data_IF_024797988098
#
_entry.id   IF_024797988098
#
_cell.length_a   1.000
_cell.length_b   1.000
_cell.length_c   1.000
_cell.angle_alpha   90.00
_cell.angle_beta   90.00
_cell.angle_gamma   90.00
#
_symmetry.space_group_name_H-M   'P 1'
#
loop_
_entity.id
_entity.type
_entity.pdbx_description
1 polymer ?
#
# COMPACT_ATOMS: atom_id res chain seq x y z
N UNK A 1 -19.64 28.49 -23.32
CA UNK A 1 -18.64 27.24 -23.41
C UNK A 1 -17.25 27.59 -23.10
N UNK A 2 -16.31 27.53 -21.92
CA UNK A 2 -15.02 28.30 -21.74
C UNK A 2 -14.28 27.10 -22.42
N UNK A 3 -13.08 27.61 -23.63
CA UNK A 3 -12.30 26.27 -23.65
C UNK A 3 -10.83 26.53 -22.71
N UNK A 4 -10.50 25.39 -22.22
CA UNK A 4 -9.27 25.22 -21.36
C UNK A 4 -7.81 25.16 -22.14
N UNK A 5 -7.23 26.31 -22.17
CA UNK A 5 -5.70 26.04 -22.73
C UNK A 5 -5.09 25.10 -21.86
N UNK A 6 -4.04 24.07 -22.59
CA UNK A 6 -3.45 23.30 -21.77
C UNK A 6 -2.21 23.14 -22.45
N UNK A 7 -1.15 23.21 -21.15
CA UNK A 7 0.28 23.44 -22.07
C UNK A 7 1.07 22.15 -21.33
N UNK A 8 1.20 21.43 -22.80
CA UNK A 8 1.83 20.02 -22.62
C UNK A 8 3.82 20.37 -22.54
N UNK A 9 4.47 19.17 -22.34
CA UNK A 9 5.61 19.37 -21.73
C UNK A 9 7.12 19.61 -23.17
N UNK A 10 6.07 19.25 -24.12
CA UNK A 10 6.97 19.69 -25.64
C UNK A 10 6.94 21.03 -25.68
N UNK A 11 5.97 21.56 -25.31
CA UNK A 11 5.59 23.30 -25.54
C UNK A 11 4.61 23.56 -26.18
N UNK A 12 3.58 22.08 -26.63
CA UNK A 12 2.85 22.61 -27.51
C UNK A 12 1.46 22.97 -26.57
N UNK A 13 0.65 23.87 -27.04
CA UNK A 13 -0.75 24.28 -26.21
C UNK A 13 -1.37 23.73 -27.26
N UNK A 14 -2.60 22.86 -26.46
CA UNK A 14 -3.75 22.35 -26.48
C UNK A 14 -5.13 23.37 -26.02
N UNK A 15 -6.16 23.83 -27.33
CA UNK A 15 -7.07 24.24 -26.62
C UNK A 15 -8.57 23.19 -26.69
N UNK A 16 -8.87 22.84 -25.57
CA UNK A 16 -9.90 22.00 -25.58
C UNK A 16 -11.39 22.54 -24.97
N UNK A 17 -12.90 21.60 -25.61
CA UNK A 17 -13.73 22.49 -24.64
C UNK A 17 -13.51 22.43 -22.89
N UNK A 18 -13.60 22.97 -22.12
CA UNK A 18 -13.85 22.66 -20.64
C UNK A 18 -14.84 22.15 -20.19
N UNK A 19 -14.97 20.81 -20.75
CA UNK A 19 -15.84 19.42 -20.25
C UNK A 19 -15.38 18.52 -19.50
N UNK A 20 -15.83 18.91 -18.68
CA UNK A 20 -15.10 17.40 -17.09
C UNK A 20 -16.06 16.56 -17.33
N UNK A 21 -15.71 15.53 -17.42
CA UNK A 21 -15.89 14.34 -17.46
C UNK A 21 -15.41 12.95 -16.07
N UNK A 22 -16.59 12.73 -14.94
CA UNK A 22 -15.84 12.44 -13.76
C UNK A 22 -16.11 10.83 -14.15
N UNK A 23 -14.85 10.55 -13.71
CA UNK A 23 -14.42 8.76 -14.17
C UNK A 23 -14.12 8.21 -12.92
N UNK A 24 -14.60 7.03 -12.79
CA UNK A 24 -14.16 6.15 -11.79
C UNK A 24 -13.00 5.42 -11.68
N UNK A 25 -12.00 5.89 -11.46
CA UNK A 25 -10.61 5.52 -10.65
C UNK A 25 -10.43 4.45 -9.52
N UNK A 26 -10.00 2.94 -10.12
CA UNK A 26 -9.84 2.22 -9.04
C UNK A 26 -8.19 1.61 -9.65
N UNK A 27 -7.24 0.87 -8.96
CA UNK A 27 -6.22 0.35 -8.57
C UNK A 27 -5.91 0.06 -7.42
N UNK A 28 -5.83 -1.14 -7.17
CA UNK A 28 -5.42 -1.98 -5.73
C UNK A 28 -6.12 -1.23 -4.80
N UNK A 29 -6.33 -0.29 -3.63
CA UNK A 29 -6.62 -0.03 -2.72
C UNK A 29 -7.20 1.36 -2.78
N UNK A 30 -6.64 1.88 -4.10
CA UNK A 30 -7.33 2.97 -5.11
C UNK A 30 -8.37 3.32 -5.16
N UNK A 31 -9.64 3.75 -4.61
CA UNK A 31 -10.66 3.80 -5.58
C UNK A 31 -11.43 4.98 -5.44
N UNK A 32 -11.51 5.92 -6.30
CA UNK A 32 -12.03 7.81 -6.42
C UNK A 32 -12.89 7.97 -8.05
N UNK A 33 -13.76 8.67 -7.66
CA UNK A 33 -14.48 9.64 -8.62
C UNK A 33 -13.78 10.81 -8.66
N UNK A 34 -13.45 10.84 -9.81
CA UNK A 34 -12.43 12.26 -10.18
C UNK A 34 -12.67 13.13 -11.51
N UNK A 35 -12.89 14.31 -11.19
CA UNK A 35 -12.87 14.92 -12.59
C UNK A 35 -11.93 15.58 -13.42
N UNK A 36 -12.07 14.77 -14.94
CA UNK A 36 -11.03 14.58 -15.71
C UNK A 36 -11.34 15.82 -16.48
N UNK A 37 -10.44 16.25 -17.23
CA UNK A 37 -10.37 17.05 -18.59
C UNK A 37 -10.06 16.03 -19.53
N UNK A 38 -11.05 16.14 -20.94
CA UNK A 38 -10.65 15.31 -21.87
C UNK A 38 -10.11 16.14 -22.97
N UNK A 39 -8.33 15.26 -23.27
CA UNK A 39 -7.37 15.95 -24.30
C UNK A 39 -7.27 14.64 -25.09
N UNK A 40 -7.39 14.86 -26.34
CA UNK A 40 -6.82 14.30 -27.39
C UNK A 40 -5.26 13.97 -27.01
N UNK A 41 -4.56 12.93 -26.83
CA UNK A 41 -3.14 12.11 -26.81
C UNK A 41 -3.37 11.00 -26.90
N UNK A 42 -1.86 10.52 -27.92
CA UNK A 42 -1.51 9.12 -28.57
C UNK A 42 -1.30 8.72 -27.92
N UNK A 43 -0.61 8.56 -26.49
CA UNK A 43 0.52 8.06 -26.13
C UNK A 43 0.00 7.68 -24.43
N UNK A 44 -0.69 8.26 -23.91
CA UNK A 44 -1.58 8.12 -22.23
C UNK A 44 -3.28 7.86 -22.42
N UNK A 45 -3.77 7.07 -21.39
CA UNK A 45 -4.91 6.89 -21.27
C UNK A 45 -5.63 7.77 -20.09
N UNK A 46 -4.73 8.23 -19.18
CA UNK A 46 -5.18 8.80 -18.38
C UNK A 46 -3.69 9.57 -16.85
N UNK A 47 -3.86 10.92 -17.18
CA UNK A 47 -2.98 11.65 -16.07
C UNK A 47 -3.88 11.68 -14.85
N UNK A 48 -3.13 10.98 -13.89
CA UNK A 48 -3.63 12.04 -12.36
C UNK A 48 -2.61 12.54 -12.19
N UNK A 49 -3.38 14.21 -11.74
CA UNK A 49 -2.42 14.94 -11.87
C UNK A 49 -2.37 15.44 -10.56
N UNK A 50 -1.80 16.49 -9.22
CA UNK A 50 -1.68 16.66 -8.51
C UNK A 50 -2.14 16.84 -7.18
N UNK A 51 -3.56 17.24 -7.64
CA UNK A 51 -4.87 16.97 -7.11
C UNK A 51 -5.07 15.39 -6.34
N UNK A 52 -5.01 15.01 -7.34
CA UNK A 52 -5.07 13.04 -7.28
C UNK A 52 -4.31 12.83 -6.24
N UNK A 53 -2.93 13.41 -6.45
CA UNK A 53 -1.74 13.03 -5.39
C UNK A 53 -1.98 13.72 -4.22
N UNK A 54 -2.22 14.83 -4.22
CA UNK A 54 -2.72 15.47 -2.97
C UNK A 54 -4.11 14.99 -2.04
N UNK A 55 -5.37 14.16 -2.72
CA UNK A 55 -5.61 13.98 -2.10
C UNK A 55 -5.83 12.30 -1.12
N UNK A 56 -4.90 11.46 -1.94
CA UNK A 56 -5.00 10.12 -1.86
C UNK A 56 -3.46 10.10 -0.90
N UNK A 57 -2.37 10.84 -1.62
CA UNK A 57 -1.24 10.60 -0.86
C UNK A 57 -0.42 9.31 -1.13
N UNK A 58 -0.71 8.61 -2.22
CA UNK A 58 0.19 7.34 -2.58
C UNK A 58 1.57 7.49 -1.88
N UNK A 59 2.20 6.24 -1.46
CA UNK A 59 3.19 6.01 -1.45
C UNK A 59 3.87 5.61 -3.15
N UNK A 60 4.90 6.18 -3.25
CA UNK A 60 5.68 5.94 -4.61
C UNK A 60 6.99 4.95 -4.43
N UNK A 61 7.17 4.08 -4.75
CA UNK A 61 8.35 3.48 -4.79
C UNK A 61 8.89 3.74 -6.30
N UNK A 62 9.46 4.15 -6.08
CA UNK A 62 10.55 4.87 -7.57
C UNK A 62 11.72 3.31 -8.18
N UNK A 63 11.77 3.00 -7.30
CA UNK A 63 12.86 1.37 -7.72
C UNK A 63 11.83 0.55 -7.61
N UNK A 64 11.29 0.00 -7.15
CA UNK A 64 10.30 -0.72 -7.93
C UNK A 64 9.52 -0.73 -8.44
N UNK A 65 9.43 0.66 -9.08
CA UNK A 65 8.41 1.29 -10.11
C UNK A 65 6.91 0.90 -9.59
N UNK A 66 6.38 0.99 -8.28
CA UNK A 66 4.99 0.52 -8.04
C UNK A 66 4.47 1.92 -6.86
N UNK A 67 3.52 2.06 -6.86
CA UNK A 67 2.57 2.73 -5.63
C UNK A 67 1.29 2.16 -5.36
N UNK A 68 1.13 2.58 -4.34
CA UNK A 68 -0.09 2.17 -3.10
C UNK A 68 -0.77 3.42 -2.27
N UNK A 69 -1.61 2.39 -1.80
CA UNK A 69 -2.79 3.62 -0.87
C UNK A 69 -1.29 4.09 0.64
N UNK A 70 -1.13 5.25 0.57
CA UNK A 70 -0.99 5.82 1.99
C UNK A 70 -1.56 4.89 3.11
N UNK A 71 -0.92 4.16 3.99
CA UNK A 71 -1.46 3.25 5.08
C UNK A 71 -2.17 4.82 6.00
N UNK A 72 -3.46 4.33 6.90
CA UNK A 72 -3.70 5.49 7.90
C UNK A 72 -2.26 4.64 8.92
N UNK A 73 -2.14 6.02 9.85
CA UNK A 73 -1.00 6.03 10.49
C UNK A 73 -1.44 4.95 12.01
N UNK A 74 -2.60 4.20 11.96
CA UNK A 74 -3.66 3.66 12.90
C UNK A 74 -3.98 2.69 12.75
N UNK A 75 -3.36 1.45 12.34
CA UNK A 75 -3.15 0.19 13.38
C UNK A 75 -1.93 -0.92 13.59
N UNK A 76 -1.23 -0.08 14.41
CA UNK A 76 0.18 -0.60 14.89
C UNK A 76 0.45 -0.10 16.63
N UNK A 77 -0.64 0.71 17.13
CA UNK A 77 -1.18 0.95 18.09
C UNK A 77 -2.15 0.01 18.81
N UNK A 78 -1.62 -0.73 19.59
CA UNK A 78 -2.73 -1.29 21.06
C UNK A 78 -4.49 -2.47 20.20
N UNK A 79 -3.74 -3.44 20.03
CA UNK A 79 -4.33 -3.93 20.84
C UNK A 79 -3.26 -4.90 21.91
N UNK A 80 -3.02 -4.13 22.74
CA UNK A 80 -1.90 -4.58 23.93
C UNK A 80 -3.17 -4.10 25.21
N UNK A 81 -4.15 -4.95 25.17
CA UNK A 81 -5.05 -5.61 25.95
C UNK A 81 -4.32 -6.96 26.65
N UNK A 82 -3.99 -6.96 28.10
CA UNK A 82 -3.43 -7.75 28.70
C UNK A 82 -3.84 -8.71 29.14
N UNK A 83 -4.47 -10.10 29.13
CA UNK A 83 -4.21 -11.24 30.18
C UNK A 83 -5.43 -11.89 31.33
N UNK A 84 -5.91 -13.08 31.47
CA UNK A 84 -5.44 -14.21 31.62
C UNK A 84 -5.39 -15.62 31.50
N UNK A 85 -4.32 -16.53 31.29
CA UNK A 85 -4.74 -18.10 31.56
C UNK A 85 -5.67 -18.56 30.82
N UNK A 86 -4.83 -19.80 29.92
CA UNK A 86 -5.75 -21.22 29.54
C UNK A 86 -4.45 -22.04 29.47
N UNK A 87 -4.06 -22.95 30.40
CA UNK A 87 -3.69 -24.67 30.15
C UNK A 87 -2.72 -24.73 28.71
N UNK A 88 -1.66 -25.17 29.16
CA UNK A 88 -0.75 -26.43 29.03
C UNK A 88 -0.02 -26.63 29.65
N UNK A 89 -0.66 -27.42 30.22
CA UNK A 89 -0.43 -28.39 31.30
C UNK A 89 1.16 -29.72 30.15
N UNK A 90 2.24 -28.92 30.52
CA UNK A 90 3.09 -30.16 29.72
C UNK A 90 4.27 -30.54 30.43
N UNK A 91 3.69 -31.30 31.27
CA UNK A 91 4.13 -33.08 31.61
C UNK A 91 5.87 -32.73 32.34
N UNK A 92 5.98 -32.68 33.63
CA UNK A 92 6.97 -33.95 34.28
C UNK A 92 7.72 -34.32 33.66
N UNK A 93 8.85 -34.45 33.90
CA UNK A 93 10.19 -35.44 32.75
C UNK A 93 11.25 -35.40 33.47
N UNK A 94 11.64 -36.16 34.71
CA UNK A 94 12.35 -36.70 35.47
C UNK A 94 13.74 -36.30 34.80
N UNK A 95 14.75 -35.90 35.69
CA UNK A 95 16.15 -35.65 35.53
C UNK A 95 17.03 -36.77 35.77
N UNK A 96 17.05 -37.67 34.52
CA UNK A 96 18.20 -39.18 35.00
C UNK A 96 19.38 -38.35 35.22
N UNK A 97 20.11 -38.60 36.36
CA UNK A 97 21.57 -38.05 36.22
C UNK A 97 22.27 -39.16 36.19
N UNK A 98 23.58 -38.63 35.37
CA UNK A 98 24.31 -39.89 34.66
C UNK A 98 25.54 -40.32 36.00
N UNK A 99 25.92 -42.05 35.75
CA UNK A 99 27.19 -42.17 35.92
C UNK A 99 27.31 -43.60 35.33
N UNK A 100 28.76 -43.11 34.50
CA UNK A 100 29.66 -44.23 34.28
C UNK A 100 30.08 -44.78 34.97
N UNK A 101 29.73 -46.55 35.08
CA UNK A 101 31.26 -46.95 35.87
C UNK A 101 31.64 -48.14 34.65
N UNK A 102 33.20 -48.46 35.06
CA UNK A 102 33.79 -49.38 33.78
C UNK A 102 33.79 -50.59 34.25
N UNK A 103 33.76 -51.30 33.29
CA UNK A 103 33.95 -53.13 33.54
C UNK A 103 34.66 -53.22 34.26
N UNK A 104 34.94 -54.40 34.87
CA UNK A 104 35.62 -55.52 35.20
C UNK A 104 35.25 -56.87 34.44
N UNK A 105 36.38 -57.50 34.19
CA UNK A 105 36.28 -58.82 33.43
C UNK A 105 36.74 -60.05 34.07
N UNK A 106 36.23 -60.65 33.90
CA UNK A 106 36.10 -62.20 34.34
C UNK A 106 34.81 -62.93 34.62
#
# INVERSE_FOLDING_TARGET
MGQVSVRLADGTVVNVPGVRMDLAVKFEDFNSTESFLALDMDKYDLILGMPSLEKHEPWIDWRGKAIGASRPAVSDRALVSNVPTSARDWGAREGHQGAYAPEEVL
#
